data_IF_629087692506
#
_entry.id   IF_629087692506
#
_cell.length_a   1.000
_cell.length_b   1.000
_cell.length_c   1.000
_cell.angle_alpha   90.00
_cell.angle_beta   90.00
_cell.angle_gamma   90.00
#
_symmetry.space_group_name_H-M   'P 1'
#
loop_
_entity.id
_entity.type
_entity.pdbx_description
1 polymer ?
#
# COMPACT_ATOMS: atom_id res chain seq x y z
N UNK A 1 36.66 -1.25 3.09
CA UNK A 1 35.51 -0.76 3.98
C UNK A 1 34.79 -1.69 4.82
N UNK A 2 35.04 -1.98 5.84
CA UNK A 2 34.08 -2.98 6.84
C UNK A 2 32.50 -2.26 6.93
N UNK A 3 31.87 -2.34 5.90
CA UNK A 3 30.37 -2.24 6.02
C UNK A 3 29.82 -2.75 7.26
N UNK A 4 30.00 -2.07 8.56
CA UNK A 4 28.97 -2.85 9.58
C UNK A 4 27.49 -3.26 9.17
N UNK A 5 26.87 -4.63 10.07
CA UNK A 5 25.76 -5.26 9.17
C UNK A 5 24.64 -4.02 9.42
N UNK A 6 23.79 -3.60 8.43
CA UNK A 6 22.32 -2.57 8.59
C UNK A 6 21.63 -3.79 9.96
N UNK A 7 20.80 -2.57 10.78
CA UNK A 7 20.06 -2.89 11.77
C UNK A 7 18.87 -2.43 10.92
N UNK A 8 18.05 -3.71 11.39
CA UNK A 8 16.65 -3.23 10.98
C UNK A 8 15.87 -2.03 11.60
N UNK A 9 16.40 -1.01 12.50
CA UNK A 9 16.30 0.06 12.92
C UNK A 9 16.74 1.17 11.71
N UNK A 10 17.38 1.15 10.87
CA UNK A 10 18.50 1.90 9.81
C UNK A 10 17.06 1.78 8.73
N UNK A 11 16.32 0.67 8.61
CA UNK A 11 14.80 0.78 7.63
C UNK A 11 13.65 1.50 7.85
N UNK A 12 13.88 2.58 9.59
CA UNK A 12 12.88 3.72 10.28
C UNK A 12 13.61 4.80 10.00
N UNK A 13 12.53 6.25 10.04
CA UNK A 13 12.92 7.57 10.22
C UNK A 13 13.92 7.71 11.60
N UNK A 14 14.60 8.39 12.02
CA UNK A 14 14.98 8.69 13.14
C UNK A 14 13.97 9.31 14.65
N UNK A 15 12.75 10.15 13.75
CA UNK A 15 11.41 10.49 14.59
C UNK A 15 10.53 8.85 14.87
N UNK A 16 10.83 7.86 14.67
CA UNK A 16 10.61 6.55 14.74
C UNK A 16 10.97 6.03 15.91
N UNK A 17 12.28 6.69 16.84
CA UNK A 17 13.01 5.96 17.71
C UNK A 17 12.51 6.28 18.87
N UNK A 18 12.02 5.26 19.98
CA UNK A 18 11.73 5.35 21.11
C UNK A 18 12.64 6.13 21.87
N UNK A 19 12.58 6.17 23.37
CA UNK A 19 13.85 6.86 23.81
C UNK A 19 14.66 5.79 24.64
N UNK A 20 14.72 4.82 23.81
CA UNK A 20 15.36 3.32 24.84
C UNK A 20 16.15 2.87 23.02
N UNK A 21 15.75 3.63 21.75
CA UNK A 21 16.49 3.50 20.64
C UNK A 21 15.88 2.07 19.97
N UNK A 22 14.78 1.36 20.21
CA UNK A 22 13.81 0.55 19.28
C UNK A 22 12.63 1.45 18.60
N UNK A 23 12.13 0.69 18.21
CA UNK A 23 10.62 0.97 16.84
C UNK A 23 9.50 0.33 17.25
N UNK A 24 8.48 1.39 17.70
CA UNK A 24 7.06 0.77 17.58
C UNK A 24 6.62 0.55 16.39
N UNK A 25 6.80 -0.66 15.85
CA UNK A 25 6.73 -1.10 14.43
C UNK A 25 5.23 -0.99 13.93
N UNK A 26 4.52 -1.86 14.47
CA UNK A 26 3.36 -2.17 14.55
C UNK A 26 2.48 -1.72 15.58
N UNK A 27 1.04 -0.91 14.39
CA UNK A 27 0.12 -0.62 15.97
C UNK A 27 -1.28 -0.75 15.26
N UNK A 28 -2.17 -1.13 16.38
CA UNK A 28 -3.58 -1.56 16.10
C UNK A 28 -3.98 -0.60 16.43
N UNK A 29 -5.22 0.15 15.40
CA UNK A 29 -6.00 1.12 16.06
C UNK A 29 -7.12 0.22 17.18
N UNK A 30 -7.47 1.18 18.51
CA UNK A 30 -8.06 0.45 19.40
C UNK A 30 -9.67 0.47 19.20
N UNK A 31 -9.96 1.25 17.87
CA UNK A 31 -11.38 1.45 17.84
C UNK A 31 -12.37 0.71 16.49
N UNK A 32 -13.13 -0.25 16.04
CA UNK A 32 -13.62 0.21 14.49
C UNK A 32 -13.96 1.39 14.28
N UNK A 33 -13.92 2.03 13.36
CA UNK A 33 -14.48 2.62 12.59
C UNK A 33 -14.85 2.79 11.02
N UNK A 34 -16.15 2.94 10.36
CA UNK A 34 -16.33 2.97 8.99
C UNK A 34 -15.53 3.84 8.14
N UNK A 35 -14.62 4.48 8.44
CA UNK A 35 -13.64 5.88 7.21
C UNK A 35 -12.79 5.67 8.09
N UNK A 36 -11.90 5.55 7.12
CA UNK A 36 -10.18 6.36 7.44
C UNK A 36 -10.27 7.86 6.48
N UNK A 37 -9.22 8.79 7.15
CA UNK A 37 -8.92 9.66 6.29
C UNK A 37 -7.77 9.90 6.44
N UNK A 38 -6.70 9.72 5.03
CA UNK A 38 -5.61 9.88 5.36
C UNK A 38 -5.39 11.59 5.34
N UNK A 39 -4.34 12.12 6.15
CA UNK A 39 -4.47 13.69 6.01
C UNK A 39 -2.43 14.23 5.60
N UNK A 40 -2.36 15.51 5.63
CA UNK A 40 -1.45 15.93 5.08
C UNK A 40 -0.59 16.17 6.59
N UNK A 41 0.72 16.75 6.77
CA UNK A 41 1.27 17.11 8.03
C UNK A 41 0.92 18.32 8.94
N UNK A 42 -0.27 18.61 8.21
CA UNK A 42 -1.15 20.02 8.97
C UNK A 42 -2.52 19.45 9.27
N UNK A 43 -3.39 18.04 9.16
CA UNK A 43 -4.41 17.54 8.97
C UNK A 43 -5.02 18.05 7.93
N UNK A 44 -4.62 18.27 7.18
CA UNK A 44 -5.86 19.08 5.78
C UNK A 44 -5.96 17.41 5.45
N UNK A 45 -7.22 17.25 4.89
CA UNK A 45 -7.79 16.14 3.78
C UNK A 45 -7.06 15.79 2.86
N UNK A 46 -6.51 14.88 2.36
CA UNK A 46 -5.90 14.31 1.35
C UNK A 46 -7.05 13.59 0.38
N UNK A 47 -6.79 12.32 1.63
CA UNK A 47 -7.91 11.03 0.92
C UNK A 47 -8.74 10.44 2.05
N UNK A 48 -9.92 9.94 1.50
CA UNK A 48 -10.54 9.08 2.88
C UNK A 48 -10.80 7.65 1.98
N UNK A 49 -10.98 6.94 2.50
CA UNK A 49 -10.86 5.06 2.68
C UNK A 49 -12.18 4.41 3.10
N UNK A 50 -13.44 3.97 2.80
CA UNK A 50 -14.09 3.21 3.30
C UNK A 50 -14.08 1.86 2.52
N UNK A 51 -14.06 0.81 3.53
CA UNK A 51 -14.35 -0.87 3.16
C UNK A 51 -15.36 -1.50 3.58
N UNK A 52 -16.36 -2.07 2.80
CA UNK A 52 -17.33 -2.39 2.90
C UNK A 52 -17.53 -4.06 2.16
N UNK A 53 -18.38 -4.53 2.95
CA UNK A 53 -19.43 -5.92 2.36
C UNK A 53 -19.95 -5.64 0.92
N UNK A 54 -19.24 -6.29 -0.06
CA UNK A 54 -19.71 -6.48 -1.17
C UNK A 54 -20.51 -7.83 -1.80
N UNK A 55 -21.79 -8.49 -1.40
CA UNK A 55 -22.41 -9.26 -1.53
C UNK A 55 -21.87 -9.82 -2.88
N UNK A 56 -22.03 -11.26 -2.91
CA UNK A 56 -21.68 -11.94 -3.88
C UNK A 56 -22.95 -13.04 -4.32
N UNK A 57 -23.99 -13.33 -4.74
CA UNK A 57 -24.93 -13.96 -4.88
C UNK A 57 -24.59 -15.66 -5.40
N UNK A 58 -23.03 -15.98 -5.64
CA UNK A 58 -22.64 -17.63 -5.49
C UNK A 58 -21.52 -17.63 -5.31
N UNK A 59 -20.65 -16.93 -4.44
CA UNK A 59 -19.59 -17.40 -3.30
C UNK A 59 -19.89 -17.53 -2.02
N UNK A 60 -19.46 -18.40 -1.14
CA UNK A 60 -19.71 -18.77 0.33
C UNK A 60 -19.54 -17.62 1.15
N UNK A 61 -19.00 -16.29 0.54
CA UNK A 61 -18.64 -15.09 1.66
C UNK A 61 -18.57 -13.98 0.70
N UNK A 62 -18.69 -12.75 1.27
CA UNK A 62 -18.87 -11.50 1.14
C UNK A 62 -16.85 -11.17 0.49
N UNK A 63 -16.95 -10.05 -0.94
CA UNK A 63 -15.82 -9.66 -0.73
C UNK A 63 -15.19 -8.27 -0.68
N UNK A 64 -14.18 -7.37 -0.72
CA UNK A 64 -14.02 -6.55 -0.27
C UNK A 64 -14.32 -5.53 -0.78
N UNK A 65 -15.21 -4.25 -1.18
CA UNK A 65 -15.59 -3.16 -1.77
C UNK A 65 -14.47 -1.92 -1.19
N UNK A 66 -13.23 -1.76 -1.86
CA UNK A 66 -12.56 -0.18 -1.37
C UNK A 66 -13.14 0.55 -2.15
N UNK A 67 -13.91 2.04 -1.27
CA UNK A 67 -14.58 3.09 -1.84
C UNK A 67 -13.29 4.30 -1.23
N UNK A 68 -12.83 4.67 -2.33
CA UNK A 68 -12.00 5.92 -2.30
C UNK A 68 -12.05 7.53 -2.44
N UNK A 69 -11.60 8.43 -1.79
CA UNK A 69 -12.33 9.99 -2.12
C UNK A 69 -11.67 10.58 -2.13
N UNK A 70 -10.75 10.76 -2.83
CA UNK A 70 -9.73 12.33 -3.76
C UNK A 70 -9.79 13.30 -2.85
N UNK A 71 -9.28 14.46 -1.96
CA UNK A 71 -9.29 15.60 -1.82
C UNK A 71 -8.52 16.49 -2.62
N UNK A 72 -8.43 17.07 -3.72
CA UNK A 72 -7.70 18.26 -4.27
C UNK A 72 -6.52 17.26 -5.13
N UNK A 73 -6.75 15.73 -5.51
CA UNK A 73 -5.71 15.11 -5.85
C UNK A 73 -6.34 14.73 -7.03
N UNK A 74 -5.85 15.24 -8.20
CA UNK A 74 -6.50 15.44 -9.78
C UNK A 74 -5.27 14.31 -10.73
N UNK A 75 -4.74 13.42 -10.26
CA UNK A 75 -3.81 12.59 -10.59
C UNK A 75 -3.38 11.32 -10.63
N UNK A 76 -3.69 10.45 -11.13
CA UNK A 76 -3.59 8.68 -11.28
C UNK A 76 -2.37 8.26 -11.86
N UNK A 77 -1.45 7.35 -11.28
CA UNK A 77 -0.35 6.78 -12.41
C UNK A 77 -1.08 5.26 -12.26
N UNK A 78 -1.54 4.75 -13.54
CA UNK A 78 -1.69 2.95 -13.37
C UNK A 78 -0.96 2.52 -14.20
N UNK A 79 -0.28 1.13 -13.47
CA UNK A 79 0.32 0.53 -14.05
C UNK A 79 -0.23 -1.11 -14.56
N UNK A 80 -0.56 -1.39 -15.74
CA UNK A 80 -1.11 -2.62 -15.98
C UNK A 80 -0.50 -3.87 -16.80
N UNK A 81 0.53 -3.67 -16.13
CA UNK A 81 1.99 -4.28 -16.67
C UNK A 81 1.93 -4.76 -18.34
N UNK A 82 1.12 -3.52 -18.98
CA UNK A 82 1.00 -3.50 -20.42
C UNK A 82 2.85 -2.73 -20.82
N UNK A 83 3.20 -2.71 -22.17
CA UNK A 83 4.39 -1.94 -22.64
C UNK A 83 3.87 -0.20 -22.43
N UNK A 84 2.69 0.02 -22.82
CA UNK A 84 2.30 1.56 -22.92
C UNK A 84 2.03 1.92 -21.39
N UNK A 85 2.51 1.40 -20.06
CA UNK A 85 2.57 1.59 -19.25
C UNK A 85 3.33 2.77 -19.02
N UNK A 86 3.50 4.01 -17.84
CA UNK A 86 1.86 4.07 -17.10
C UNK A 86 1.51 4.73 -18.12
N UNK A 87 -0.23 4.67 -17.36
CA UNK A 87 -1.44 5.43 -17.63
C UNK A 87 -1.07 6.48 -17.20
N UNK A 88 -1.65 7.84 -17.63
CA UNK A 88 -1.51 8.85 -16.80
C UNK A 88 -2.91 9.57 -16.74
N UNK A 89 -3.95 8.75 -15.90
CA UNK A 89 -5.13 9.38 -16.08
C UNK A 89 -5.58 10.62 -14.87
N UNK A 90 -6.38 11.51 -15.95
CA UNK A 90 -6.68 12.87 -14.66
C UNK A 90 -7.91 12.40 -14.11
N UNK A 91 -7.72 12.83 -13.02
CA UNK A 91 -8.74 12.94 -12.15
C UNK A 91 -9.94 14.18 -11.71
N UNK A 92 -10.93 14.12 -12.50
CA UNK A 92 -11.61 15.32 -12.21
C UNK A 92 -12.24 15.48 -10.55
N UNK A 93 -12.58 16.52 -10.57
CA UNK A 93 -13.23 16.97 -8.98
C UNK A 93 -14.76 15.99 -8.45
N UNK A 94 -14.52 15.59 -7.16
CA UNK A 94 -15.59 15.09 -6.95
C UNK A 94 -15.60 13.38 -7.84
N UNK A 95 -14.47 13.29 -8.32
CA UNK A 95 -14.76 11.76 -8.68
C UNK A 95 -14.20 10.61 -7.32
N UNK A 96 -14.94 9.62 -7.34
CA UNK A 96 -14.96 8.46 -6.83
C UNK A 96 -14.43 7.15 -7.58
N UNK A 97 -12.67 6.81 -6.73
CA UNK A 97 -12.41 5.49 -7.26
C UNK A 97 -13.14 4.53 -6.31
N UNK A 98 -13.30 2.93 -6.93
CA UNK A 98 -13.78 1.84 -6.21
C UNK A 98 -12.69 1.11 -6.62
N UNK A 99 -12.10 -0.24 -5.79
CA UNK A 99 -11.38 -1.23 -6.08
C UNK A 99 -12.78 -2.36 -5.75
N UNK A 100 -13.06 -3.01 -6.41
CA UNK A 100 -13.74 -4.56 -6.61
C UNK A 100 -13.27 -5.95 -6.40
N UNK A 101 -13.61 -6.52 -5.13
CA UNK A 101 -12.90 -7.49 -5.12
C UNK A 101 -13.04 -9.10 -5.72
N UNK A 102 -14.21 -8.67 -7.05
CA UNK A 102 -14.17 -10.15 -7.79
C UNK A 102 -16.14 -9.78 -7.29
N UNK A 103 -17.14 -9.90 -8.54
CA UNK A 103 -18.36 -10.32 -8.19
C UNK A 103 -18.88 -11.21 -9.06
N UNK A 104 -18.88 -12.64 -8.31
CA UNK A 104 -19.32 -14.01 -9.11
C UNK A 104 -18.59 -14.02 -10.01
N UNK A 105 -18.98 -15.52 -10.37
CA UNK A 105 -18.60 -16.75 -11.80
C UNK A 105 -18.25 -15.80 -13.26
N UNK A 106 -17.28 -15.46 -13.32
CA UNK A 106 -16.64 -15.17 -14.49
C UNK A 106 -16.27 -13.43 -14.18
N UNK A 107 -16.86 -12.75 -13.22
CA UNK A 107 -16.58 -11.26 -13.18
C UNK A 107 -14.74 -11.01 -12.48
N UNK A 108 -13.85 -10.74 -12.98
CA UNK A 108 -12.69 -10.77 -12.36
C UNK A 108 -12.12 -9.36 -11.13
N UNK A 109 -12.06 -8.87 -10.29
CA UNK A 109 -12.02 -7.94 -9.87
C UNK A 109 -10.99 -6.54 -10.65
N UNK A 110 -11.52 -5.78 -10.11
CA UNK A 110 -11.14 -4.20 -10.82
C UNK A 110 -11.23 -3.22 -10.44
N UNK A 111 -10.71 -2.21 -10.76
CA UNK A 111 -10.53 -0.71 -10.18
C UNK A 111 -11.06 0.20 -11.16
N UNK A 112 -12.28 1.24 -10.50
CA UNK A 112 -12.52 1.68 -11.51
C UNK A 112 -12.69 3.15 -10.97
N UNK A 113 -13.07 4.05 -12.03
CA UNK A 113 -13.01 5.76 -11.61
C UNK A 113 -14.37 5.82 -12.32
N UNK A 114 -15.55 6.77 -10.92
CA UNK A 114 -16.60 6.55 -11.11
C UNK A 114 -16.44 7.85 -10.96
N UNK A 115 -16.71 9.10 -12.56
CA UNK A 115 -17.07 10.51 -12.49
C UNK A 115 -18.85 10.88 -13.14
N UNK A 116 -18.78 12.19 -12.88
CA UNK A 116 -20.43 12.40 -13.07
C UNK A 116 -21.05 12.18 -14.44
N UNK A 117 -20.10 11.99 -15.22
CA UNK A 117 -20.41 11.30 -16.77
C UNK A 117 -20.60 9.67 -16.82
N UNK A 118 -19.74 9.00 -15.81
CA UNK A 118 -19.90 7.19 -16.02
C UNK A 118 -18.86 6.71 -15.01
N UNK A 119 -18.75 5.69 -15.38
CA UNK A 119 -17.44 4.72 -15.10
C UNK A 119 -16.16 4.68 -15.92
N UNK A 120 -15.13 4.48 -15.46
CA UNK A 120 -14.02 4.19 -16.06
C UNK A 120 -13.23 3.20 -15.59
N UNK A 121 -12.89 1.90 -16.07
CA UNK A 121 -12.33 0.83 -15.70
C UNK A 121 -10.40 1.08 -15.78
N UNK A 122 -9.89 1.27 -14.90
CA UNK A 122 -8.25 2.00 -14.34
C UNK A 122 -7.90 0.73 -14.65
N UNK A 123 -8.34 -0.56 -13.81
CA UNK A 123 -7.20 -1.07 -14.38
C UNK A 123 -8.11 -2.97 -14.05
N UNK A 124 -7.99 -3.67 -15.33
CA UNK A 124 -9.11 -5.22 -15.79
C UNK A 124 -8.13 -6.55 -14.54
N UNK A 125 -8.72 -7.00 -14.14
CA UNK A 125 -8.40 -8.12 -13.10
C UNK A 125 -7.45 -7.71 -12.39
N UNK A 126 -7.67 -6.94 -11.34
CA UNK A 126 -6.70 -6.71 -10.17
C UNK A 126 -7.05 -8.25 -9.24
N UNK A 127 -6.48 -8.22 -7.95
CA UNK A 127 -6.53 -9.08 -6.47
C UNK A 127 -7.61 -8.99 -6.06
N UNK A 128 -8.46 -10.71 -6.19
CA UNK A 128 -9.94 -10.84 -5.15
C UNK A 128 -9.26 -10.33 -3.72
N UNK A 129 -10.51 -9.69 -2.96
CA UNK A 129 -10.43 -9.38 -1.42
C UNK A 129 -11.62 -10.33 -0.83
N UNK A 130 -11.54 -11.47 -0.88
CA UNK A 130 -12.71 -12.46 0.29
C UNK A 130 -12.02 -11.72 1.46
N UNK A 131 -13.59 -12.06 2.58
CA UNK A 131 -13.28 -11.29 3.90
C UNK A 131 -12.56 -12.48 4.49
N UNK A 132 -12.21 -13.50 4.67
CA UNK A 132 -11.13 -14.29 4.83
C UNK A 132 -9.30 -14.44 4.61
N UNK A 133 -9.05 -13.11 4.05
CA UNK A 133 -8.06 -12.64 3.74
C UNK A 133 -6.58 -13.10 5.23
N UNK A 134 -5.98 -13.52 5.02
CA UNK A 134 -4.86 -14.08 5.83
C UNK A 134 -3.64 -12.93 6.28
N UNK A 135 -3.28 -12.91 5.16
CA UNK A 135 -2.38 -11.78 4.65
C UNK A 135 -2.60 -10.22 4.24
N UNK A 136 -1.78 -9.57 4.92
CA UNK A 136 -2.26 -7.46 4.08
C UNK A 136 -1.99 -7.80 2.13
N UNK A 137 -2.60 -7.56 1.93
CA UNK A 137 -2.93 -7.88 0.32
C UNK A 137 -2.46 -6.03 -0.46
N UNK A 138 -2.06 -5.69 -1.05
CA UNK A 138 -1.74 -4.30 -1.56
C UNK A 138 -2.48 -3.78 -2.19
N UNK A 139 -2.97 -2.82 -2.24
CA UNK A 139 -4.23 -1.97 -3.03
C UNK A 139 -3.98 -0.87 -3.69
N UNK A 140 -3.32 -0.12 -3.39
CA UNK A 140 -2.64 1.44 -3.99
C UNK A 140 -1.68 2.22 -3.53
N UNK A 141 -1.12 3.46 -3.97
CA UNK A 141 -0.28 4.01 -2.93
C UNK A 141 -0.77 5.12 -3.29
N UNK A 142 -0.82 6.51 -2.56
CA UNK A 142 -1.11 8.00 -1.92
C UNK A 142 0.69 8.29 -2.40
N UNK A 143 1.24 9.15 -3.32
CA UNK A 143 2.15 10.44 -3.23
C UNK A 143 1.63 11.40 -2.48
N UNK A 144 1.57 12.44 -1.49
CA UNK A 144 1.63 13.41 -0.97
C UNK A 144 2.20 14.77 -1.59
N UNK A 145 3.34 14.28 -2.14
CA UNK A 145 3.90 15.50 -2.95
C UNK A 145 4.22 16.92 -2.07
N UNK A 146 3.90 17.96 -3.07
CA UNK A 146 4.16 18.98 -2.01
C UNK A 146 2.67 19.72 -1.04
N UNK A 147 1.15 18.42 -1.16
CA UNK A 147 0.42 18.49 -0.40
C UNK A 147 0.65 18.68 1.22
N UNK A 148 1.87 18.14 1.62
CA UNK A 148 2.58 18.09 2.95
C UNK A 148 2.75 19.43 3.53
N UNK A 149 3.18 20.40 2.63
CA UNK A 149 3.18 22.16 2.67
C UNK A 149 1.80 22.67 2.41
N UNK A 150 0.95 22.08 2.58
CA UNK A 150 -0.66 23.09 2.23
C UNK A 150 -0.67 23.19 3.47
N UNK A 151 -1.71 24.33 4.03
CA UNK A 151 -2.52 24.92 5.15
C UNK A 151 -3.41 24.25 5.56
N UNK A 152 -4.29 24.59 6.77
CA UNK A 152 -5.38 23.28 6.92
C UNK A 152 -6.21 24.22 6.62
N UNK A 153 -7.47 23.81 5.57
CA UNK A 153 -8.27 24.54 5.14
C UNK A 153 -9.68 23.59 5.35
N UNK A 154 -9.57 21.99 4.72
CA UNK A 154 -10.56 21.52 5.41
C UNK A 154 -10.52 20.01 6.44
N UNK A 155 -10.01 20.50 7.66
CA UNK A 155 -9.88 19.59 8.76
C UNK A 155 -11.05 18.50 8.88
N UNK A 156 -10.79 17.41 9.42
CA UNK A 156 -11.28 15.99 9.69
C UNK A 156 -12.64 16.38 10.80
N UNK A 157 -13.62 16.77 10.51
CA UNK A 157 -14.72 17.35 11.67
C UNK A 157 -15.83 16.23 12.11
N UNK A 158 -15.07 14.90 11.87
CA UNK A 158 -16.44 13.71 12.06
C UNK A 158 -15.48 12.70 12.81
N UNK A 159 -16.12 11.78 13.66
CA UNK A 159 -15.47 10.74 14.40
C UNK A 159 -15.04 9.73 13.71
N UNK A 160 -13.76 9.46 12.91
CA UNK A 160 -13.64 8.34 12.33
C UNK A 160 -11.89 8.46 12.63
N UNK A 161 -10.84 7.29 11.81
CA UNK A 161 -9.93 6.74 11.71
C UNK A 161 -9.39 8.27 10.58
N UNK A 162 -7.89 8.58 11.72
CA UNK A 162 -7.35 9.73 11.17
C UNK A 162 -5.96 9.20 10.90
N UNK A 163 -5.16 9.28 10.08
CA UNK A 163 -3.57 9.06 9.83
C UNK A 163 -2.92 10.27 9.20
N UNK A 164 -2.10 11.31 9.78
CA UNK A 164 -0.89 12.02 9.50
C UNK A 164 0.00 11.33 9.01
N UNK A 165 0.66 12.15 8.08
CA UNK A 165 1.65 11.96 7.65
C UNK A 165 2.68 12.06 8.27
N UNK A 166 2.79 12.67 9.31
CA UNK A 166 3.66 12.49 10.22
C UNK A 166 5.12 13.24 10.00
N UNK A 167 5.47 13.76 8.73
CA UNK A 167 6.29 15.21 8.09
C UNK A 167 5.75 15.70 7.56
N UNK A 168 6.35 17.18 7.19
CA UNK A 168 6.40 18.41 6.74
C UNK A 168 6.90 18.20 5.18
N UNK A 169 7.99 16.57 5.05
CA UNK A 169 8.49 16.46 3.76
C UNK A 169 7.47 15.80 2.80
N UNK A 170 7.74 15.35 1.34
CA UNK A 170 6.54 14.27 1.00
C UNK A 170 6.87 12.83 1.12
N UNK A 171 5.50 12.26 1.58
CA UNK A 171 5.31 11.12 2.03
C UNK A 171 4.22 10.08 1.32
N UNK A 172 4.70 8.64 1.54
CA UNK A 172 4.01 7.87 0.33
C UNK A 172 3.38 7.21 1.41
N UNK A 173 2.48 6.96 1.16
CA UNK A 173 1.25 5.71 2.07
C UNK A 173 0.77 4.94 1.25
N UNK A 174 1.37 3.59 1.18
CA UNK A 174 1.27 2.10 1.23
C UNK A 174 0.00 1.91 1.31
N UNK A 175 -1.33 1.13 0.96
CA UNK A 175 -2.12 0.81 1.78
C UNK A 175 -2.58 -0.82 1.07
N UNK A 176 -3.06 -1.59 2.15
CA UNK A 176 -3.02 -3.07 2.17
C UNK A 176 -4.54 -3.15 2.95
N UNK A 177 -5.13 -4.12 2.35
CA UNK A 177 -6.14 -4.84 3.07
C UNK A 177 -5.99 -6.15 3.51
N UNK A 178 -6.68 -6.21 4.54
CA UNK A 178 -6.53 -8.10 5.15
C UNK A 178 -7.92 -8.42 5.88
N UNK A 179 -8.13 -9.50 6.05
CA UNK A 179 -9.42 -9.95 7.06
C UNK A 179 -9.43 -8.77 8.52
N UNK A 180 -10.66 -8.94 8.89
CA UNK A 180 -10.57 -8.32 10.74
C UNK A 180 -10.32 -9.12 11.63
N UNK A 181 -10.24 -10.40 10.93
CA UNK A 181 -9.49 -11.48 12.10
C UNK A 181 -8.01 -12.08 11.71
N UNK A 182 -7.50 -11.81 11.21
CA UNK A 182 -6.82 -11.86 10.72
C UNK A 182 -5.44 -12.23 11.89
N UNK A 183 -4.84 -13.11 12.08
CA UNK A 183 -3.74 -13.28 13.09
C UNK A 183 -2.14 -12.65 12.85
N UNK A 184 -2.27 -11.72 13.43
CA UNK A 184 -1.43 -10.36 13.18
C UNK A 184 0.04 -11.22 13.58
N UNK A 185 0.34 -11.75 14.70
CA UNK A 185 1.38 -12.61 15.59
C UNK A 185 1.67 -13.75 14.41
N UNK A 186 1.16 -14.46 13.54
CA UNK A 186 1.25 -15.51 12.34
C UNK A 186 1.93 -14.63 11.37
N UNK A 187 1.24 -14.03 11.09
CA UNK A 187 1.69 -12.73 9.89
C UNK A 187 2.96 -12.14 9.72
N UNK A 188 3.55 -12.04 11.20
CA UNK A 188 4.48 -11.25 11.28
C UNK A 188 5.78 -12.35 11.71
N UNK A 189 5.55 -13.41 12.19
CA UNK A 189 6.34 -14.47 11.82
C UNK A 189 6.49 -14.95 10.41
N UNK A 190 6.00 -14.39 9.29
CA UNK A 190 5.88 -15.09 8.05
C UNK A 190 6.92 -14.35 7.22
N UNK A 191 6.80 -14.82 5.78
CA UNK A 191 7.46 -14.36 5.04
C UNK A 191 6.90 -13.12 4.83
N UNK A 192 5.43 -13.24 4.17
CA UNK A 192 4.96 -12.03 3.89
C UNK A 192 4.64 -10.89 4.79
N UNK A 193 5.59 -10.69 6.02
CA UNK A 193 5.77 -9.72 6.68
C UNK A 193 7.07 -8.68 5.53
N UNK A 194 7.79 -9.18 4.88
CA UNK A 194 8.35 -8.07 4.60
C UNK A 194 8.26 -7.85 3.51
N UNK A 195 6.87 -8.25 2.91
CA UNK A 195 6.15 -7.24 2.16
C UNK A 195 5.82 -5.65 2.30
N UNK A 196 5.60 -5.46 3.50
CA UNK A 196 5.12 -4.26 4.77
C UNK A 196 6.78 -3.56 4.67
N UNK A 197 8.07 -3.84 4.20
CA UNK A 197 9.68 -3.19 4.35
C UNK A 197 9.67 -2.45 3.07
N UNK A 198 9.00 -2.80 1.95
CA UNK A 198 9.09 -2.19 0.45
C UNK A 198 8.07 -1.52 0.13
N UNK A 199 8.40 -0.39 -0.66
CA UNK A 199 7.14 0.20 -1.80
C UNK A 199 6.74 -0.78 -2.80
N UNK A 200 5.70 -0.42 -2.38
CA UNK A 200 4.60 -0.85 -3.57
C UNK A 200 4.94 -0.97 -4.93
N UNK A 201 6.21 -0.84 -5.89
CA UNK A 201 7.17 -0.57 -6.62
C UNK A 201 7.60 -2.18 -7.03
N UNK A 202 7.32 -3.15 -6.25
CA UNK A 202 7.81 -4.40 -6.80
C UNK A 202 6.82 -4.92 -7.48
N UNK A 203 5.51 -4.14 -7.45
CA UNK A 203 4.19 -4.56 -8.43
C UNK A 203 4.51 -4.40 -9.66
N UNK A 204 4.91 -3.47 -10.03
CA UNK A 204 5.65 -2.81 -11.34
C UNK A 204 6.26 -3.69 -12.19
N UNK A 205 5.76 -5.01 -13.07
CA UNK A 205 6.81 -6.35 -13.48
C UNK A 205 8.24 -5.46 -14.23
N UNK A 206 7.29 -4.31 -15.38
CA UNK A 206 8.73 -4.06 -16.59
C UNK A 206 9.60 -2.75 -15.27
N UNK A 207 9.46 -2.79 -14.52
CA UNK A 207 10.68 -1.79 -13.26
C UNK A 207 12.10 -3.26 -13.26
N UNK A 208 12.91 -2.36 -13.76
CA UNK A 208 13.89 -3.99 -13.17
C UNK A 208 15.21 -3.20 -12.45
N UNK A 209 14.77 -1.92 -11.82
CA UNK A 209 15.46 -1.72 -10.77
C UNK A 209 15.52 -2.19 -9.39
N UNK A 210 16.46 -1.90 -8.37
CA UNK A 210 16.40 -2.61 -7.11
C UNK A 210 15.01 -2.23 -6.25
N UNK A 211 14.83 -3.06 -5.46
CA UNK A 211 13.88 -2.61 -4.57
C UNK A 211 13.77 -1.66 -3.44
N UNK A 212 13.15 -1.03 -3.47
CA UNK A 212 13.55 0.13 -2.56
C UNK A 212 12.32 0.31 -1.49
N UNK A 213 12.97 0.53 -0.38
CA UNK A 213 11.90 0.30 0.77
C UNK A 213 11.81 1.75 1.14
N UNK A 214 12.71 2.84 0.86
CA UNK A 214 12.08 3.90 1.48
C UNK A 214 12.01 4.11 2.86
N UNK A 215 12.34 5.37 3.34
CA UNK A 215 12.92 5.21 4.73
C UNK A 215 11.41 5.24 5.34
N UNK A 216 10.93 4.15 6.27
CA UNK A 216 9.97 4.29 6.91
C UNK A 216 9.13 5.11 8.41
N UNK A 217 8.14 5.43 8.23
CA UNK A 217 7.92 6.65 9.49
C UNK A 217 6.81 5.37 10.02
N UNK A 218 7.28 5.27 11.43
CA UNK A 218 6.69 4.07 12.34
C UNK A 218 5.32 4.58 12.77
N UNK A 219 4.46 4.62 13.32
CA UNK A 219 4.10 2.91 13.58
C UNK A 219 3.31 2.86 11.89
N UNK A 220 3.64 1.20 11.54
CA UNK A 220 2.93 0.40 10.19
C UNK A 220 0.95 1.01 10.94
N UNK A 221 0.26 0.82 10.59
CA UNK A 221 -0.86 1.20 11.40
C UNK A 221 -1.68 0.06 11.06
N UNK A 222 -2.36 -0.60 11.28
CA UNK A 222 -3.53 -1.65 11.55
C UNK A 222 -4.99 -0.68 11.95
N UNK A 223 -6.14 -0.66 10.90
CA UNK A 223 -7.40 0.03 10.85
C UNK A 223 -8.65 -1.11 10.93
N UNK A 224 -8.93 -1.22 12.18
CA UNK A 224 -10.16 -1.83 12.01
C UNK A 224 -11.73 -1.13 10.94
N UNK A 225 -12.22 -1.94 10.16
CA UNK A 225 -13.26 -1.23 9.75
C UNK A 225 -14.11 -2.44 9.16
N UNK A 226 -15.09 -2.87 10.24
CA UNK A 226 -16.27 -3.96 9.58
C UNK A 226 -15.29 -5.04 9.93
N UNK A 227 -15.70 -6.03 8.66
CA UNK A 227 -15.19 -7.28 8.65
C UNK A 227 -13.51 -7.28 7.86
N UNK A 228 -12.96 -6.13 7.75
CA UNK A 228 -11.78 -6.11 7.47
C UNK A 228 -10.98 -5.56 8.15
N UNK A 229 -9.34 -4.88 7.77
CA UNK A 229 -8.40 -4.06 8.31
C UNK A 229 -7.88 -3.38 7.37
N UNK A 230 -8.14 -2.31 7.16
CA UNK A 230 -6.85 -1.24 6.46
C UNK A 230 -6.03 -1.44 7.08
N UNK A 231 -4.45 -1.59 6.17
CA UNK A 231 -3.32 -1.53 7.25
C UNK A 231 -2.51 -0.47 6.53
N UNK A 232 -2.06 0.59 6.90
CA UNK A 232 -0.93 1.82 5.98
C UNK A 232 -0.10 1.72 6.49
N UNK A 233 1.09 1.98 5.32
CA UNK A 233 2.83 1.92 6.32
C UNK A 233 2.82 3.15 5.69
N UNK A 234 3.65 4.17 5.64
CA UNK A 234 3.95 5.72 5.77
C UNK A 234 5.43 5.52 4.97
N UNK A 235 5.91 6.52 4.42
CA UNK A 235 7.45 6.37 3.97
C UNK A 235 7.73 7.56 3.62
N UNK A 236 9.19 8.22 3.75
CA UNK A 236 9.74 8.90 3.38
C UNK A 236 9.86 9.10 1.52
N UNK A 237 9.04 9.37 0.83
CA UNK A 237 8.92 10.08 -1.22
C UNK A 237 10.27 10.87 -0.98
N UNK A 238 10.92 10.49 -2.37
CA UNK A 238 11.31 11.79 -2.69
C UNK A 238 10.42 12.25 -3.88
N UNK A 239 9.56 11.93 -4.14
CA UNK A 239 8.83 12.79 -5.02
C UNK A 239 7.51 13.92 -4.44
N UNK A 240 8.60 15.03 -5.40
CA UNK A 240 8.57 16.51 -4.79
C UNK A 240 7.63 16.90 -6.22
N UNK A 241 6.19 16.72 -6.17
CA UNK A 241 5.23 16.97 -7.39
C UNK A 241 3.81 17.23 -6.70
N UNK A 242 2.97 17.49 -7.33
CA UNK A 242 1.42 17.56 -7.30
C UNK A 242 1.09 16.07 -6.85
N UNK A 243 0.25 16.44 -5.77
CA UNK A 243 -0.50 14.67 -5.11
C UNK A 243 -0.61 13.59 -5.96
N UNK A 244 -0.67 12.44 -5.97
CA UNK A 244 -1.08 11.87 -7.19
C UNK A 244 -1.34 10.15 -6.18
N UNK A 245 -2.40 9.78 -6.70
CA UNK A 245 -2.70 8.12 -6.46
C UNK A 245 -1.76 7.31 -7.52
N UNK A 246 -1.59 5.99 -6.64
CA UNK A 246 -0.96 5.04 -8.13
C UNK A 246 -1.64 3.38 -7.57
N UNK A 247 -1.57 3.21 -8.75
CA UNK A 247 -2.55 1.73 -8.90
C UNK A 247 -1.69 0.69 -9.43
N UNK A 248 -1.31 -0.25 -9.10
CA UNK A 248 -0.89 -1.45 -10.37
C UNK A 248 -1.18 -2.42 -10.35
N UNK A 249 -1.62 -3.11 -11.59
CA UNK A 249 -1.93 -4.60 -11.26
C UNK A 249 -1.20 -5.49 -10.18
N UNK A 250 -1.68 -5.69 -9.66
CA UNK A 250 -1.64 -6.66 -7.93
C UNK A 250 -2.09 -8.12 -7.87
N UNK A 251 -3.10 -8.71 -8.53
CA UNK A 251 -3.74 -10.27 -9.33
C UNK A 251 -2.23 -11.12 -8.90
N UNK A 252 -0.92 -11.04 -9.04
CA UNK A 252 0.03 -12.20 -9.24
C UNK A 252 1.21 -11.22 -8.24
N UNK A 253 1.18 -10.41 -7.16
CA UNK A 253 1.73 -9.69 -6.16
C UNK A 253 2.75 -10.56 -5.82
N UNK A 254 2.53 -11.43 -4.95
CA UNK A 254 3.48 -12.11 -4.35
C UNK A 254 4.72 -13.33 -5.60
N UNK A 255 4.29 -13.21 -6.70
CA UNK A 255 4.74 -13.97 -7.67
C UNK A 255 5.58 -12.97 -8.28
N UNK A 256 5.72 -11.84 -8.42
CA UNK A 256 5.92 -10.65 -8.45
C UNK A 256 7.20 -10.48 -7.86
N UNK A 257 6.71 -10.45 -6.86
CA UNK A 257 7.62 -10.17 -5.48
C UNK A 257 9.03 -11.28 -5.50
N UNK A 258 8.63 -12.32 -5.11
CA UNK A 258 8.91 -13.34 -5.30
C UNK A 258 10.52 -13.79 -6.72
N UNK A 259 9.88 -13.32 -7.53
CA UNK A 259 10.75 -13.57 -9.27
C UNK A 259 11.05 -11.92 -9.23
N UNK A 260 11.52 -10.81 -7.90
CA UNK A 260 11.78 -9.96 -8.75
C UNK A 260 13.70 -10.26 -8.09
N UNK A 261 14.66 -9.43 -9.06
CA UNK A 261 15.69 -9.49 -9.19
C UNK A 261 16.41 -8.83 -7.95
N UNK A 262 17.22 -9.73 -7.34
CA UNK A 262 18.50 -8.33 -5.89
C UNK A 262 19.72 -8.61 -6.25
N UNK A 263 20.46 -8.13 -6.11
CA UNK A 263 21.71 -8.65 -6.26
C UNK A 263 22.13 -8.51 -4.56
N UNK A 264 23.02 -9.64 -4.61
CA UNK A 264 23.88 -10.42 -3.75
C UNK A 264 25.07 -10.08 -3.76
N UNK A 265 25.99 -9.40 -2.71
CA UNK A 265 27.56 -8.91 -2.95
C UNK A 265 27.95 -10.52 -2.68
N UNK A 266 29.17 -11.05 -3.45
CA UNK A 266 29.99 -12.00 -3.04
C UNK A 266 31.07 -11.42 -2.20
N UNK A 267 31.66 -12.65 -1.37
CA UNK A 267 32.93 -12.60 -0.94
C UNK A 267 34.32 -11.38 -1.80
N UNK A 268 34.11 -11.41 -2.79
CA UNK A 268 35.43 -10.61 -3.50
C UNK A 268 34.74 -9.50 -4.08
N UNK A 269 33.48 -8.93 -3.59
CA UNK A 269 32.90 -8.01 -3.36
C UNK A 269 32.33 -7.53 -4.95
N UNK A 270 32.47 -9.05 -5.91
CA UNK A 270 31.18 -8.67 -6.93
C UNK A 270 29.86 -9.10 -6.39
N UNK A 271 29.17 -8.88 -7.60
CA UNK A 271 27.23 -8.98 -7.09
C UNK A 271 27.17 -10.35 -8.18
N UNK A 272 26.26 -11.40 -7.42
CA UNK A 272 25.49 -12.01 -7.97
C UNK A 272 23.86 -11.77 -7.90
N UNK A 273 23.60 -11.80 -9.01
CA UNK A 273 21.99 -11.51 -9.41
C UNK A 273 20.99 -13.11 -9.24
N UNK A 274 20.14 -12.70 -8.13
CA UNK A 274 19.41 -13.71 -7.76
C UNK A 274 18.11 -13.00 -7.61
N UNK A 275 17.08 -14.06 -7.35
CA UNK A 275 15.47 -13.61 -6.99
C UNK A 275 14.98 -14.31 -5.23
N UNK A 276 14.12 -13.35 -4.56
CA UNK A 276 13.88 -14.34 -3.49
C UNK A 276 13.42 -15.69 -3.18
N UNK A 277 12.86 -16.13 -4.27
CA UNK A 277 12.34 -17.61 -4.42
C UNK A 277 14.08 -18.64 -4.74
N UNK A 278 14.68 -17.85 -5.65
CA UNK A 278 16.01 -18.71 -5.64
C UNK A 278 16.51 -19.05 -4.61
N UNK A 279 17.01 -17.70 -3.86
CA UNK A 279 17.51 -17.68 -2.36
C UNK A 279 16.92 -18.37 -1.39
N UNK A 280 15.36 -18.29 -0.90
CA UNK A 280 14.61 -18.75 -0.13
C UNK A 280 14.85 -20.62 -0.36
N UNK A 281 15.03 -21.18 -1.72
CA UNK A 281 15.21 -22.60 -2.14
C UNK A 281 16.34 -22.67 -1.70
N UNK A 282 17.69 -22.07 -2.14
CA UNK A 282 18.93 -22.55 -1.60
C UNK A 282 19.15 -22.62 0.00
N UNK A 283 18.38 -21.48 0.57
CA UNK A 283 18.55 -21.44 2.21
C UNK A 283 17.26 -22.86 2.55
N UNK A 284 16.72 -23.43 2.31
CA UNK A 284 16.18 -24.28 2.35
C UNK A 284 17.00 -26.16 2.05
N UNK A 285 18.22 -25.87 1.55
CA UNK A 285 18.37 -27.11 0.80
C UNK A 285 18.39 -27.38 -0.30
N UNK A 286 17.34 -27.26 -0.99
CA UNK A 286 16.72 -28.07 -1.80
C UNK A 286 17.88 -27.50 -3.20
#
# INVERSE_FOLDING_TARGET
MTDAPREITDLFTKESLNANGGVTMLRCADEDRKTLYLTNANDQKLLKIVVKNEGCSESDGPYAQIKIVPYGIKRALVWRDLPSDPLHPILHDDVTLTYHGGKGTGQTPKVHVKATTGYRTLIDDSLELPSDLDVPVPVFSLETGFANQRALVNPVAKKCHCLAAGSQGPVRYDVYVASASMDIPAFVDSMYFFNLFWTQDYLIASKDYPLTSGLIIAPITFFRMGDYQVVVRRSVSKYCGRPRLQFCSNKNFYDKLMNRRTARPNTDGTLTWSTMALDEARLRGS
#
